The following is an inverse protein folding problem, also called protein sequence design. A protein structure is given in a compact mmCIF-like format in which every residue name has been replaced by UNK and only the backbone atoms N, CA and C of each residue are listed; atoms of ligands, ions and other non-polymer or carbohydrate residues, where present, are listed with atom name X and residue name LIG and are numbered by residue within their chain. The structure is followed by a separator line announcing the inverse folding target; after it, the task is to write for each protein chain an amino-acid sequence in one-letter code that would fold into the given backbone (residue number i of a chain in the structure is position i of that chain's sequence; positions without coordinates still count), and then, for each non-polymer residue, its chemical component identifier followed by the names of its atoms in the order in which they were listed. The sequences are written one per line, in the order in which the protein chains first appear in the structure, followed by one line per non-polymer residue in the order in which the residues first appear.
data_IF_036338285546
#
_entry.id   IF_036338285546
#
_cell.length_a   1.000
_cell.length_b   1.000
_cell.length_c   1.000
_cell.angle_alpha   90.00
_cell.angle_beta   90.00
_cell.angle_gamma   90.00
#
_symmetry.space_group_name_H-M   'P 1'
#
loop_
_entity.id
_entity.type
_entity.pdbx_description
1 polymer ?
#
# COMPACT_ATOMS: atom_id res chain seq x y z
N UNK A 1 -20.68 1.39 -14.67
CA UNK A 1 -19.52 2.70 -14.56
C UNK A 1 -17.90 1.51 -14.92
N UNK A 2 -17.77 0.81 -14.87
CA UNK A 2 -16.09 -0.07 -15.03
C UNK A 2 -15.80 0.14 -16.68
N UNK A 3 -16.76 0.25 -17.60
CA UNK A 3 -16.61 0.82 -19.09
C UNK A 3 -16.12 2.07 -19.24
N UNK A 4 -15.81 2.95 -18.66
CA UNK A 4 -15.51 4.08 -18.68
C UNK A 4 -13.97 3.86 -18.38
N UNK A 5 -12.85 4.27 -19.27
CA UNK A 5 -11.30 4.66 -18.82
C UNK A 5 -11.07 5.48 -17.54
N UNK A 6 -9.97 5.70 -16.70
CA UNK A 6 -9.65 6.22 -16.20
C UNK A 6 -9.24 7.61 -16.38
N UNK A 7 -8.98 7.89 -17.43
CA UNK A 7 -8.51 8.87 -18.44
C UNK A 7 -10.07 9.78 -18.64
N UNK A 8 -11.13 9.36 -18.46
CA UNK A 8 -12.35 9.94 -19.14
C UNK A 8 -13.46 10.03 -17.93
N UNK A 9 -12.81 10.20 -16.75
CA UNK A 9 -13.69 10.19 -15.59
C UNK A 9 -13.79 11.52 -14.89
N UNK A 10 -12.70 12.14 -15.20
CA UNK A 10 -12.80 13.86 -15.28
C UNK A 10 -13.95 14.38 -16.17
N UNK A 11 -13.40 14.35 -17.26
CA UNK A 11 -14.30 15.08 -18.33
C UNK A 11 -15.93 14.01 -18.08
N UNK A 12 -16.14 13.25 -17.87
CA UNK A 12 -17.53 12.99 -17.65
C UNK A 12 -17.72 13.42 -16.38
N UNK A 13 -17.38 13.68 -15.16
CA UNK A 13 -17.78 14.32 -14.14
C UNK A 13 -17.96 15.96 -14.48
N UNK A 14 -17.31 16.11 -15.50
CA UNK A 14 -17.60 17.66 -15.52
C UNK A 14 -18.58 18.33 -16.27
N UNK A 15 -18.50 17.50 -17.24
CA UNK A 15 -20.18 17.35 -18.20
C UNK A 15 -21.60 16.97 -17.27
N UNK A 16 -21.28 16.22 -16.08
CA UNK A 16 -22.45 15.86 -15.51
C UNK A 16 -23.21 17.02 -15.09
N UNK A 17 -24.39 16.97 -15.48
CA UNK A 17 -25.40 17.98 -14.36
C UNK A 17 -25.62 17.88 -13.03
N UNK A 18 -25.72 19.00 -12.30
CA UNK A 18 -25.83 18.75 -10.72
C UNK A 18 -27.18 17.92 -10.03
N UNK A 19 -28.10 17.83 -11.35
CA UNK A 19 -28.85 16.83 -11.12
C UNK A 19 -28.75 15.26 -10.79
N UNK A 20 -27.76 15.04 -11.48
CA UNK A 20 -27.30 13.30 -11.26
C UNK A 20 -26.61 13.51 -10.11
N UNK A 21 -25.85 14.42 -9.52
CA UNK A 21 -24.61 14.30 -8.69
C UNK A 21 -25.31 13.27 -7.63
N UNK A 22 -26.61 13.57 -6.78
CA UNK A 22 -27.25 12.55 -5.55
C UNK A 22 -27.20 11.23 -6.08
N UNK A 23 -27.87 10.78 -7.49
CA UNK A 23 -28.08 10.08 -7.86
C UNK A 23 -26.25 9.28 -8.04
N UNK A 24 -25.35 9.45 -8.25
CA UNK A 24 -24.11 9.04 -8.65
C UNK A 24 -23.15 8.77 -7.51
N UNK A 25 -23.58 9.97 -6.40
CA UNK A 25 -23.10 9.52 -4.92
C UNK A 25 -23.38 8.47 -4.09
N UNK A 26 -24.69 8.34 -4.49
CA UNK A 26 -25.60 6.53 -4.36
C UNK A 26 -25.23 5.41 -4.91
N UNK A 27 -24.86 5.46 -6.13
CA UNK A 27 -24.02 4.18 -6.66
C UNK A 27 -22.65 3.73 -6.01
N UNK A 28 -22.02 5.16 -6.38
CA UNK A 28 -20.98 5.33 -5.47
C UNK A 28 -20.76 4.85 -4.05
N UNK A 29 -21.46 5.02 -3.10
CA UNK A 29 -21.84 4.22 -1.95
C UNK A 29 -22.19 2.87 -1.89
N UNK A 30 -22.71 2.87 -2.97
CA UNK A 30 -23.60 0.98 -3.04
C UNK A 30 -22.16 0.49 -3.49
N UNK A 31 -21.34 0.82 -4.41
CA UNK A 31 -20.45 0.29 -5.42
C UNK A 31 -19.51 0.11 -4.55
N UNK A 32 -19.02 0.66 -3.91
CA UNK A 32 -18.24 0.50 -2.27
C UNK A 32 -18.31 -0.01 -1.78
N UNK A 33 -19.38 -0.72 -1.10
CA UNK A 33 -19.84 -1.41 -0.81
C UNK A 33 -19.27 -3.21 -1.15
N UNK A 34 -20.03 -2.94 -2.38
CA UNK A 34 -20.28 -4.11 -3.16
C UNK A 34 -18.69 -4.64 -4.04
N UNK A 35 -18.04 -4.10 -4.59
CA UNK A 35 -17.19 -3.95 -5.57
C UNK A 35 -15.83 -3.92 -5.19
N UNK A 36 -15.27 -4.87 -5.61
CA UNK A 36 -13.59 -4.87 -5.27
C UNK A 36 -12.71 -4.24 -6.00
N UNK A 37 -12.92 -3.51 -6.91
CA UNK A 37 -12.49 -2.68 -7.75
C UNK A 37 -12.34 -1.34 -7.44
N UNK A 38 -11.58 -1.42 -5.93
CA UNK A 38 -11.83 -0.13 -4.63
C UNK A 38 -11.25 0.85 -5.54
N UNK A 39 -10.03 1.34 -6.17
CA UNK A 39 -9.24 2.29 -6.81
C UNK A 39 -10.35 3.23 -8.16
N UNK A 40 -10.55 2.22 -8.81
CA UNK A 40 -11.19 2.72 -9.66
C UNK A 40 -12.67 3.55 -8.83
N UNK A 41 -13.77 2.72 -7.93
CA UNK A 41 -14.46 3.74 -7.29
C UNK A 41 -14.13 5.13 -6.34
N UNK A 42 -12.82 4.92 -5.86
CA UNK A 42 -12.04 5.73 -4.90
C UNK A 42 -11.76 7.00 -5.79
N UNK A 43 -11.27 6.96 -7.69
CA UNK A 43 -11.04 7.77 -8.14
C UNK A 43 -12.23 8.59 -8.64
N UNK A 44 -13.61 7.52 -8.98
CA UNK A 44 -14.73 8.11 -9.37
C UNK A 44 -14.83 9.59 -8.03
N UNK A 45 -14.96 8.87 -6.73
CA UNK A 45 -15.36 9.61 -5.50
C UNK A 45 -14.56 10.94 -5.37
N UNK A 46 -13.60 10.91 -5.36
CA UNK A 46 -12.44 12.00 -5.68
C UNK A 46 -12.91 13.12 -6.65
N UNK A 47 -13.12 12.65 -7.74
CA UNK A 47 -13.11 13.83 -8.81
C UNK A 47 -14.54 14.36 -8.77
N UNK A 48 -15.68 13.43 -8.24
CA UNK A 48 -16.74 13.89 -7.83
C UNK A 48 -17.24 14.93 -7.15
N UNK A 49 -16.02 14.68 -5.78
CA UNK A 49 -16.41 15.56 -4.42
C UNK A 49 -15.33 16.89 -4.72
N UNK A 50 -14.34 16.90 -5.74
CA UNK A 50 -13.57 17.56 -5.98
C UNK A 50 -14.08 18.66 -6.93
N UNK A 51 -14.97 18.36 -7.88
CA UNK A 51 -15.62 18.95 -9.03
C UNK A 51 -17.36 19.53 -8.54
N UNK A 52 -17.60 18.48 -8.03
CA UNK A 52 -19.16 18.99 -7.45
C UNK A 52 -19.21 19.61 -6.11
N UNK A 53 -18.16 18.84 -5.31
CA UNK A 53 -18.57 19.42 -3.95
C UNK A 53 -18.71 20.62 -3.72
N UNK A 54 -18.48 21.91 -3.95
CA UNK A 54 -19.13 23.10 -3.71
C UNK A 54 -20.08 23.76 -4.00
N UNK A 55 -20.58 22.89 -4.96
CA UNK A 55 -22.05 22.81 -5.10
C UNK A 55 -23.23 21.90 -4.78
N UNK A 56 -23.06 21.46 -4.10
CA UNK A 56 -23.64 20.05 -3.52
C UNK A 56 -24.46 20.67 -2.72
N UNK A 57 -25.61 20.79 -2.60
CA UNK A 57 -26.77 20.71 -1.17
C UNK A 57 -26.76 20.34 -0.62
N UNK A 58 -26.32 20.24 0.81
CA UNK A 58 -26.55 19.27 2.00
C UNK A 58 -28.36 18.64 2.58
N UNK A 59 -29.39 19.89 1.97
CA UNK A 59 -30.40 19.12 2.30
C UNK A 59 -31.25 17.71 1.65
N UNK A 60 -30.27 18.15 0.13
CA UNK A 60 -30.53 16.93 -0.95
C UNK A 60 -29.72 16.22 -0.84
N UNK A 61 -28.41 15.83 -0.82
CA UNK A 61 -27.48 14.65 -0.98
C UNK A 61 -26.58 14.47 0.63
N UNK A 62 -26.90 14.77 1.54
CA UNK A 62 -26.75 14.61 2.95
C UNK A 62 -27.00 12.99 2.89
N UNK A 63 -28.07 12.09 2.79
CA UNK A 63 -28.13 10.86 3.06
C UNK A 63 -27.09 9.97 2.35
N UNK A 64 -26.78 10.31 0.88
CA UNK A 64 -25.89 10.10 0.32
C UNK A 64 -24.22 10.11 0.71
N UNK A 65 -23.87 11.00 0.80
CA UNK A 65 -23.22 11.66 1.34
C UNK A 65 -22.58 10.84 2.87
N UNK A 66 -23.43 10.54 3.90
CA UNK A 66 -23.30 9.90 4.95
C UNK A 66 -23.06 8.21 4.78
N UNK A 67 -23.45 7.91 3.73
CA UNK A 67 -23.70 6.78 3.13
C UNK A 67 -22.13 6.39 1.96
N UNK A 68 -21.89 7.00 1.99
CA UNK A 68 -20.26 7.46 1.30
C UNK A 68 -18.94 7.19 2.04
N UNK A 69 -19.42 8.24 3.00
CA UNK A 69 -18.53 8.00 4.03
C UNK A 69 -18.49 7.24 5.25
N UNK A 70 -19.93 6.34 5.99
CA UNK A 70 -19.15 5.18 5.99
C UNK A 70 -18.92 4.10 5.12
N UNK A 71 -19.11 3.77 3.54
CA UNK A 71 -18.26 2.65 3.22
C UNK A 71 -16.63 3.33 2.76
N UNK A 72 -15.73 4.42 2.63
CA UNK A 72 -14.86 4.93 2.80
C UNK A 72 -14.06 4.96 3.97
N UNK A 73 -14.54 5.11 4.44
CA UNK A 73 -14.17 4.66 6.39
C UNK A 73 -14.14 3.41 7.03
N UNK A 74 -15.04 2.20 6.34
CA UNK A 74 -15.02 1.06 6.83
C UNK A 74 -13.96 0.04 5.84
N UNK A 75 -13.84 0.26 4.46
CA UNK A 75 -13.04 0.24 3.29
C UNK A 75 -11.24 0.54 3.86
N UNK A 76 -11.60 1.96 4.50
CA UNK A 76 -10.22 1.99 5.00
C UNK A 76 -9.60 1.36 5.78
N UNK A 77 -10.54 1.37 7.01
CA UNK A 77 -10.27 0.46 8.53
C UNK A 77 -10.01 -0.74 7.73
N UNK A 78 -10.77 -1.48 7.27
CA UNK A 78 -9.95 -3.14 6.20
C UNK A 78 -8.95 -3.11 6.26
N UNK A 79 -8.57 -1.89 5.20
CA UNK A 79 -6.96 -2.28 4.46
C UNK A 79 -5.92 -1.73 5.39
N UNK A 80 -6.25 -0.70 6.20
CA UNK A 80 -5.15 -0.46 7.10
C UNK A 80 -4.88 -1.52 8.32
N UNK A 81 -5.87 -2.38 8.87
CA UNK A 81 -5.34 -3.37 9.38
C UNK A 81 -5.14 -4.84 9.01
N UNK A 82 -4.93 -4.71 7.64
CA UNK A 82 -4.88 -6.15 6.61
C UNK A 82 -3.33 -5.46 6.18
N UNK A 83 -2.64 -4.18 6.28
CA UNK A 83 -1.13 -3.89 5.84
C UNK A 83 -0.71 -3.04 7.23
N UNK A 84 -1.07 -3.17 8.81
CA UNK A 84 -0.47 -3.32 9.21
C UNK A 84 -0.47 -4.78 9.93
N UNK A 85 -0.83 -5.74 9.82
CA UNK A 85 -0.79 -6.94 9.97
C UNK A 85 0.42 -7.86 9.16
N UNK A 86 0.53 -7.39 7.73
CA UNK A 86 1.25 -7.80 7.02
C UNK A 86 2.97 -7.09 7.45
N UNK A 87 2.89 -5.72 7.36
CA UNK A 87 3.84 -4.86 7.95
C UNK A 87 4.79 -5.21 9.06
N UNK A 88 3.94 -5.65 9.81
CA UNK A 88 4.42 -6.36 11.36
C UNK A 88 4.62 -7.52 11.02
N UNK A 89 3.98 -8.56 10.67
CA UNK A 89 4.90 -9.97 10.26
C UNK A 89 6.27 -9.87 9.58
N UNK A 90 6.06 -9.32 8.03
CA UNK A 90 7.13 -9.02 7.60
C UNK A 90 8.75 -8.75 8.74
N UNK A 91 7.96 -7.08 9.42
CA UNK A 91 9.30 -6.79 10.18
C UNK A 91 9.57 -7.78 11.05
N UNK A 92 8.63 -8.57 11.91
CA UNK A 92 9.47 -9.48 12.92
C UNK A 92 9.92 -10.98 12.10
N UNK A 93 9.70 -11.31 11.02
CA UNK A 93 10.43 -12.46 10.06
C UNK A 93 11.61 -11.76 9.93
N UNK A 94 11.48 -10.94 9.20
CA UNK A 94 13.39 -10.31 9.35
C UNK A 94 13.92 -10.19 10.46
N UNK A 95 13.62 -9.81 11.55
CA UNK A 95 14.03 -9.66 12.73
C UNK A 95 14.48 -11.07 13.06
N UNK A 96 13.66 -11.88 13.21
CA UNK A 96 14.23 -13.23 13.35
C UNK A 96 15.05 -14.07 12.96
N UNK A 97 15.07 -13.74 11.23
CA UNK A 97 15.94 -14.08 10.84
C UNK A 97 17.79 -13.23 10.83
N UNK A 98 17.51 -12.94 10.77
CA UNK A 98 18.62 -11.53 11.71
C UNK A 98 19.23 -11.96 13.01
N UNK A 99 18.51 -12.48 14.18
CA UNK A 99 18.81 -13.06 14.92
C UNK A 99 19.47 -14.47 14.94
N UNK A 100 18.31 -15.46 14.06
CA UNK A 100 18.85 -16.65 13.72
C UNK A 100 20.81 -16.62 12.82
N UNK A 101 20.56 -15.67 12.04
CA UNK A 101 22.10 -15.47 11.08
C UNK A 101 22.96 -15.04 12.10
N UNK A 102 22.69 -14.06 13.36
CA UNK A 102 23.91 -14.56 14.38
C UNK A 102 24.12 -14.92 15.15
N UNK A 103 22.75 -15.85 16.10
CA UNK A 103 23.28 -17.29 16.92
C UNK A 103 24.22 -18.11 15.94
N UNK A 104 23.95 -18.45 14.71
CA UNK A 104 24.59 -19.14 13.91
C UNK A 104 26.37 -19.14 13.56
N UNK A 105 26.17 -17.59 13.95
CA UNK A 105 27.68 -16.83 13.78
C UNK A 105 28.55 -16.75 15.39
N UNK A 106 27.39 -16.72 16.35
CA UNK A 106 28.27 -16.80 17.80
C UNK A 106 28.24 -18.19 18.21
N UNK A 107 27.86 -19.39 17.21
CA UNK A 107 27.52 -20.88 17.57
C UNK A 107 29.52 -21.14 17.20
N UNK A 108 29.23 -20.74 15.67
CA UNK A 108 30.49 -20.89 14.92
C UNK A 108 31.76 -20.04 15.63
N UNK A 109 31.78 -19.45 16.39
CA UNK A 109 32.76 -18.69 16.95
C UNK A 109 33.18 -19.41 18.24
N UNK A 110 32.32 -19.53 19.05
CA UNK A 110 32.66 -20.75 20.48
C UNK A 110 32.93 -22.02 19.79
N UNK A 111 33.45 -22.33 18.82
CA UNK A 111 34.04 -23.62 18.40
C UNK A 111 35.15 -23.06 17.90
N UNK A 112 36.02 -21.83 17.52
CA UNK A 112 37.13 -21.50 16.80
C UNK A 112 37.96 -21.28 18.03
N UNK A 113 37.71 -20.54 19.70
CA UNK A 113 38.78 -20.69 20.61
C UNK A 113 39.48 -21.29 21.47
N UNK A 114 39.13 -22.74 21.17
CA UNK A 114 39.88 -23.35 22.06
C UNK A 114 41.56 -24.40 21.21
N UNK A 115 41.59 -24.28 20.26
CA UNK A 115 43.18 -24.63 19.70
C UNK A 115 43.96 -23.66 18.65
N UNK A 116 44.84 -23.22 19.12
CA UNK A 116 45.92 -21.94 18.58
C UNK A 116 46.72 -22.41 17.66
N UNK A 117 46.09 -22.05 16.73
CA UNK A 117 47.58 -22.31 15.58
C UNK A 117 46.79 -21.53 14.16
N UNK A 118 47.17 -20.60 13.87
CA UNK A 118 47.09 -19.56 12.86
C UNK A 118 48.40 -19.99 11.97
N UNK A 119 48.02 -19.99 10.27
CA UNK A 119 48.86 -19.54 9.50
C UNK A 119 48.70 -18.32 8.59
N UNK A 120 49.41 -17.33 8.41
CA UNK A 120 48.86 -16.03 7.78
C UNK A 120 48.21 -16.10 6.36
N UNK A 121 46.73 -15.26 6.62
CA UNK A 121 46.38 -15.58 5.02
C UNK A 121 46.29 -14.07 4.15
N UNK A 122 47.09 -14.16 3.25
CA UNK A 122 47.26 -12.97 1.91
C UNK A 122 46.49 -12.15 1.75
N UNK A 123 46.08 -10.74 1.96
CA UNK A 123 45.50 -10.10 1.80
C UNK A 123 44.49 -9.50 0.16
N UNK A 124 45.46 -10.24 -0.59
CA UNK A 124 45.24 -9.83 -1.92
C UNK A 124 43.60 -10.24 -2.85
N UNK A 125 43.08 -11.28 -2.04
CA UNK A 125 42.45 -11.70 -2.55
C UNK A 125 40.92 -11.03 -2.41
N UNK A 126 41.07 -10.42 -1.67
CA UNK A 126 39.32 -9.07 -1.04
C UNK A 126 39.23 -8.35 -1.57
N UNK A 127 40.28 -8.06 -2.58
CA UNK A 127 40.06 -6.29 -3.43
C UNK A 127 39.06 -6.79 -4.40
N UNK A 128 39.79 -7.80 -5.23
CA UNK A 128 39.22 -8.63 -6.47
C UNK A 128 37.54 -8.75 -6.71
N UNK A 129 37.30 -9.31 -5.11
CA UNK A 129 35.97 -9.82 -5.31
C UNK A 129 34.97 -8.48 -4.74
N UNK A 130 35.53 -7.30 -4.40
CA UNK A 130 35.09 -6.39 -3.88
C UNK A 130 34.37 -5.70 -5.51
N UNK A 131 35.68 -5.08 -6.22
CA UNK A 131 35.03 -4.64 -7.79
C UNK A 131 34.03 -5.54 -8.59
N UNK A 132 33.92 -6.79 -8.17
CA UNK A 132 32.64 -7.51 -8.99
C UNK A 132 31.58 -6.94 -8.95
N UNK A 133 30.92 -6.91 -7.49
CA UNK A 133 29.57 -6.78 -6.81
C UNK A 133 29.70 -5.41 -7.12
N UNK A 134 30.09 -4.15 -7.19
CA UNK A 134 30.00 -2.70 -7.45
C UNK A 134 29.35 -2.72 -9.13
N UNK A 135 29.67 -3.57 -9.82
CA UNK A 135 29.16 -3.52 -11.44
C UNK A 135 28.02 -4.09 -11.81
N UNK A 136 27.17 -5.13 -10.75
CA UNK A 136 25.80 -4.89 -10.88
C UNK A 136 25.01 -4.64 -9.82
N UNK A 137 24.05 -3.48 -10.41
CA UNK A 137 22.97 -3.11 -9.46
C UNK A 137 23.20 -1.76 -9.35
#
# INVERSE_FOLDING_TARGET
MENVPFKDVELTISTLGEQYVEKLLTILANSLEISRHLEYYLHWTQHVLTYHGPRIKPQQNMPALISLQKWLTRRHEQLSKICDFNRYTMQYVVRQSALMAKDDKTEAMAYEDEDDYLPERNDQEYESSMNQIKIIV
#
